data_IF_105347038806
#
_entry.id   IF_105347038806
#
_cell.length_a   1.000
_cell.length_b   1.000
_cell.length_c   1.000
_cell.angle_alpha   90.00
_cell.angle_beta   90.00
_cell.angle_gamma   90.00
#
_symmetry.space_group_name_H-M   'P 1'
#
loop_
_entity.id
_entity.type
_entity.pdbx_description
1 polymer ?
#
# COMPACT_ATOMS: atom_id res chain seq x y z
N UNK A 1 -14.72 16.24 -33.36
CA UNK A 1 -14.04 16.67 -32.09
C UNK A 1 -14.21 18.01 -31.35
N UNK A 2 -14.97 18.11 -30.46
CA UNK A 2 -15.74 19.19 -29.66
C UNK A 2 -14.54 19.75 -28.94
N UNK A 3 -14.63 21.38 -29.51
CA UNK A 3 -13.21 21.73 -28.49
C UNK A 3 -13.82 22.27 -27.00
N UNK A 4 -12.57 21.73 -26.19
CA UNK A 4 -13.37 22.41 -24.89
C UNK A 4 -13.28 23.49 -24.41
N UNK A 5 -14.06 24.45 -23.85
CA UNK A 5 -13.64 25.52 -23.67
C UNK A 5 -12.51 26.52 -23.61
N UNK A 6 -11.51 26.10 -22.92
CA UNK A 6 -10.39 26.29 -22.93
C UNK A 6 -9.98 26.68 -24.15
N UNK A 7 -9.61 25.01 -25.13
CA UNK A 7 -9.50 25.15 -26.13
C UNK A 7 -9.44 25.92 -27.26
N UNK A 8 -10.77 26.88 -27.24
CA UNK A 8 -11.41 27.59 -28.05
C UNK A 8 -10.65 29.07 -27.64
N UNK A 9 -10.20 29.10 -26.77
CA UNK A 9 -9.20 30.64 -26.51
C UNK A 9 -7.91 30.88 -27.44
N UNK A 10 -7.32 29.46 -27.72
CA UNK A 10 -5.66 29.79 -28.06
C UNK A 10 -6.23 28.41 -28.89
N UNK A 11 -6.14 28.86 -29.82
CA UNK A 11 -5.79 27.97 -31.06
C UNK A 11 -4.75 27.25 -31.70
N UNK A 12 -4.29 25.84 -31.08
CA UNK A 12 -3.20 25.31 -31.60
C UNK A 12 -3.47 24.92 -33.01
N UNK A 13 -2.74 25.01 -34.39
CA UNK A 13 -2.66 24.53 -35.75
C UNK A 13 -1.23 23.32 -34.76
N UNK A 14 -1.87 22.08 -35.89
CA UNK A 14 -1.33 20.61 -35.97
C UNK A 14 -1.06 20.31 -37.36
N UNK A 15 0.30 20.03 -37.81
CA UNK A 15 0.97 19.71 -38.90
C UNK A 15 1.00 18.03 -39.23
N UNK A 16 0.87 17.31 -37.78
CA UNK A 16 1.12 16.44 -38.34
C UNK A 16 0.15 15.51 -39.33
N UNK A 17 0.89 14.64 -40.22
CA UNK A 17 0.16 13.80 -41.43
C UNK A 17 -0.09 12.56 -40.55
N UNK A 18 -0.04 12.22 -39.64
CA UNK A 18 -0.26 10.78 -38.70
C UNK A 18 -1.02 11.00 -37.88
N UNK A 19 -2.19 9.93 -37.96
CA UNK A 19 -3.44 10.62 -36.72
C UNK A 19 -2.72 9.49 -35.83
N UNK A 20 -3.47 10.04 -34.34
CA UNK A 20 -3.07 9.68 -32.94
C UNK A 20 -3.39 8.15 -32.96
N UNK A 21 -2.92 7.25 -33.09
CA UNK A 21 -4.04 6.01 -32.59
C UNK A 21 -3.64 5.36 -31.55
N UNK A 22 -3.33 5.96 -30.22
CA UNK A 22 -3.32 5.91 -29.29
C UNK A 22 -3.03 7.07 -28.25
N UNK A 23 -4.13 7.08 -27.24
CA UNK A 23 -4.15 8.63 -26.60
C UNK A 23 -3.35 8.39 -25.32
N UNK A 24 -2.68 9.58 -25.28
CA UNK A 24 -1.43 9.50 -24.63
C UNK A 24 -1.44 8.67 -23.36
N UNK A 25 -1.12 8.20 -22.16
CA UNK A 25 -1.13 7.47 -21.03
C UNK A 25 -1.06 8.42 -19.87
N UNK A 26 -1.43 8.10 -18.92
CA UNK A 26 -0.93 9.18 -17.73
C UNK A 26 0.13 9.32 -17.69
N UNK A 27 0.70 10.08 -17.38
CA UNK A 27 2.77 10.03 -17.26
C UNK A 27 3.21 9.49 -15.63
N UNK A 28 2.07 9.87 -14.54
CA UNK A 28 2.45 9.63 -13.58
C UNK A 28 2.07 8.19 -13.31
N UNK A 29 1.41 7.67 -13.97
CA UNK A 29 0.93 6.06 -13.68
C UNK A 29 1.56 5.50 -12.46
N UNK A 30 2.69 5.11 -13.28
CA UNK A 30 3.50 4.31 -13.04
C UNK A 30 3.81 4.71 -11.11
N UNK A 31 3.91 5.55 -10.87
CA UNK A 31 4.28 6.12 -9.71
C UNK A 31 3.49 5.76 -8.42
N UNK A 32 1.97 6.25 -9.27
CA UNK A 32 0.38 6.25 -8.55
C UNK A 32 0.33 4.72 -8.31
N UNK A 33 0.29 3.77 -9.26
CA UNK A 33 -0.34 2.54 -9.72
C UNK A 33 0.89 1.75 -8.36
N UNK A 34 2.17 1.61 -8.83
CA UNK A 34 2.91 1.15 -7.84
C UNK A 34 2.87 1.39 -6.22
N UNK A 35 2.55 2.93 -5.90
CA UNK A 35 2.54 2.77 -4.29
C UNK A 35 1.21 1.83 -4.10
N UNK A 36 0.11 2.28 -4.78
CA UNK A 36 -1.19 1.80 -4.44
C UNK A 36 -1.11 0.30 -4.58
N UNK A 37 -0.46 -0.22 -5.32
CA UNK A 37 -0.02 -2.23 -5.08
C UNK A 37 0.64 -1.97 -4.02
N UNK A 38 1.89 -1.84 -3.61
CA UNK A 38 2.22 -1.40 -2.40
C UNK A 38 1.34 -1.44 -1.09
N UNK A 39 0.88 -0.82 -0.70
CA UNK A 39 0.01 -0.42 0.16
C UNK A 39 -1.51 -0.69 0.55
N UNK A 40 -2.27 -1.09 -0.75
CA UNK A 40 -3.21 -1.71 -1.01
C UNK A 40 -4.38 -0.80 0.05
N UNK A 41 -4.92 0.45 -0.30
CA UNK A 41 -5.80 0.93 1.18
C UNK A 41 -7.15 0.70 0.67
N UNK A 42 -7.94 0.46 1.33
CA UNK A 42 -9.39 0.40 1.27
C UNK A 42 -9.33 -1.03 1.16
N UNK A 43 -8.65 -2.10 1.03
CA UNK A 43 -9.16 -3.38 0.35
C UNK A 43 -9.64 -3.93 1.74
N UNK A 44 -10.75 -4.66 2.37
CA UNK A 44 -10.93 -5.36 3.31
C UNK A 44 -9.87 -6.53 3.16
N UNK A 45 -9.67 -7.13 4.44
CA UNK A 45 -8.82 -8.01 4.63
C UNK A 45 -8.81 -9.77 3.74
N UNK A 46 -10.51 -9.83 3.48
CA UNK A 46 -10.93 -11.07 2.68
C UNK A 46 -10.31 -10.87 0.78
N UNK A 47 -10.38 -9.81 0.69
CA UNK A 47 -10.06 -9.26 -0.84
C UNK A 47 -8.27 -8.80 -0.85
N UNK A 48 -7.85 -8.41 0.12
CA UNK A 48 -6.43 -8.04 -0.55
C UNK A 48 -5.80 -9.04 -0.88
N UNK A 49 -4.80 -8.60 -1.71
CA UNK A 49 -3.75 -9.53 -2.63
C UNK A 49 -2.89 -9.61 -1.82
N UNK A 50 -1.94 -10.82 -1.63
CA UNK A 50 -1.01 -11.03 -0.92
C UNK A 50 0.20 -10.78 -1.90
N UNK A 51 0.41 -9.22 -1.70
CA UNK A 51 1.27 -8.63 -2.05
C UNK A 51 1.86 -7.25 -1.49
N UNK A 52 2.82 -6.65 -1.75
CA UNK A 52 3.24 -5.31 -1.20
C UNK A 52 3.72 -5.50 0.39
N UNK A 53 2.85 -4.82 1.26
CA UNK A 53 3.06 -4.93 2.80
C UNK A 53 2.66 -6.00 3.49
N UNK A 54 1.85 -7.33 2.82
CA UNK A 54 1.30 -8.22 3.21
C UNK A 54 2.39 -9.23 3.16
N UNK A 55 2.94 -9.17 1.87
CA UNK A 55 3.85 -10.24 1.16
C UNK A 55 5.59 -10.11 1.86
N UNK A 56 5.53 -8.43 2.72
CA UNK A 56 6.20 -8.57 3.69
C UNK A 56 6.44 -8.90 5.18
N UNK A 57 5.31 -8.55 5.46
CA UNK A 57 4.92 -9.78 6.87
C UNK A 57 4.96 -10.57 6.90
N UNK A 58 4.62 -11.59 5.83
CA UNK A 58 4.76 -12.95 5.22
C UNK A 58 5.69 -13.56 5.09
N UNK A 59 6.79 -12.93 4.58
CA UNK A 59 7.83 -12.74 4.26
C UNK A 59 8.80 -13.55 6.22
N UNK A 60 8.21 -12.55 6.93
CA UNK A 60 9.14 -12.46 8.61
C UNK A 60 8.82 -12.89 9.41
N UNK A 61 7.16 -12.99 9.16
CA UNK A 61 6.50 -14.22 10.16
C UNK A 61 6.24 -15.00 9.71
N UNK A 62 5.72 -16.19 10.37
CA UNK A 62 6.08 -16.50 12.01
C UNK A 62 7.47 -15.96 12.56
N UNK A 63 7.40 -15.98 13.82
CA UNK A 63 9.04 -15.61 14.23
C UNK A 63 8.74 -16.55 15.38
N UNK A 64 9.21 -17.77 15.42
CA UNK A 64 9.79 -18.72 16.66
C UNK A 64 10.58 -18.09 17.65
N UNK A 65 10.19 -18.44 19.06
CA UNK A 65 11.19 -18.57 20.20
C UNK A 65 12.05 -19.35 19.91
N UNK A 66 13.39 -19.22 20.58
CA UNK A 66 15.01 -19.88 20.22
C UNK A 66 14.25 -21.21 21.27
N UNK A 67 13.76 -21.32 22.08
CA UNK A 67 13.26 -22.20 22.78
C UNK A 67 12.08 -23.17 22.52
N UNK A 68 11.42 -22.78 21.32
CA UNK A 68 9.75 -23.29 20.92
C UNK A 68 9.14 -23.38 21.55
N UNK A 69 8.79 -22.51 23.06
CA UNK A 69 7.63 -22.01 23.84
C UNK A 69 6.69 -21.20 23.25
N UNK A 70 7.13 -20.40 22.23
CA UNK A 70 6.06 -19.48 21.48
C UNK A 70 6.46 -19.18 20.05
N UNK A 71 5.46 -18.60 19.32
CA UNK A 71 5.41 -18.03 17.61
C UNK A 71 4.98 -16.73 18.01
N UNK A 72 5.18 -16.06 17.67
CA UNK A 72 4.37 -14.82 17.02
C UNK A 72 4.13 -14.82 15.51
N UNK A 73 2.73 -14.52 15.37
CA UNK A 73 2.03 -14.95 13.88
C UNK A 73 1.30 -13.25 13.14
N UNK A 74 1.60 -13.26 12.08
CA UNK A 74 0.99 -12.11 11.62
C UNK A 74 -0.33 -12.26 11.08
N UNK A 75 -1.37 -11.83 11.34
CA UNK A 75 -2.92 -11.87 11.01
C UNK A 75 -3.35 -10.55 10.28
N UNK A 76 -2.96 -9.49 10.42
CA UNK A 76 -3.71 -8.43 9.78
C UNK A 76 -2.51 -7.18 9.50
N UNK A 77 -3.08 -6.21 8.53
CA UNK A 77 -2.78 -5.08 8.94
C UNK A 77 -3.29 -3.91 8.59
N UNK A 78 -3.78 -2.58 8.75
CA UNK A 78 -4.58 -1.43 8.49
C UNK A 78 -3.46 -0.48 8.32
N UNK A 79 -4.00 0.90 7.74
CA UNK A 79 -3.86 1.85 7.27
C UNK A 79 -4.45 2.90 7.59
N UNK A 80 -3.90 3.89 8.86
CA UNK A 80 -5.06 4.64 8.86
C UNK A 80 -5.02 6.44 8.47
N UNK A 81 -5.62 6.83 8.40
CA UNK A 81 -5.90 8.47 7.71
C UNK A 81 -4.80 8.92 8.18
N UNK A 82 -4.12 10.00 7.43
CA UNK A 82 -3.00 10.90 7.65
C UNK A 82 -3.61 11.82 8.70
N UNK A 83 -2.99 11.97 9.66
CA UNK A 83 -3.04 13.05 10.75
C UNK A 83 -3.11 14.58 10.15
N UNK A 84 -2.83 15.03 9.33
CA UNK A 84 -2.73 16.50 9.29
C UNK A 84 -2.68 16.05 7.26
N UNK A 85 -3.53 17.06 6.31
CA UNK A 85 -3.83 16.95 4.63
C UNK A 85 -2.35 17.86 4.43
N UNK A 86 -2.10 17.66 3.30
CA UNK A 86 -0.63 18.13 2.23
C UNK A 86 -0.51 19.63 3.08
N UNK A 87 -1.21 20.08 2.51
CA UNK A 87 -1.08 21.83 2.61
C UNK A 87 -0.54 22.09 4.11
N UNK A 88 -1.07 21.72 5.36
CA UNK A 88 -0.66 21.85 6.53
C UNK A 88 1.13 21.11 6.78
N UNK A 89 0.92 20.09 6.20
CA UNK A 89 2.29 19.51 6.49
C UNK A 89 3.11 20.31 5.47
N UNK A 90 3.35 21.14 4.55
CA UNK A 90 3.84 21.81 3.99
C UNK A 90 4.27 23.38 4.56
N UNK A 91 3.31 23.76 5.09
CA UNK A 91 3.63 25.03 6.00
C UNK A 91 3.92 24.52 7.21
N UNK A 92 3.78 23.45 8.02
CA UNK A 92 4.64 23.39 9.30
C UNK A 92 6.27 22.61 8.57
N UNK A 93 6.76 22.02 7.55
CA UNK A 93 7.80 21.16 7.69
C UNK A 93 7.52 20.17 7.86
N UNK A 94 6.69 19.59 7.94
CA UNK A 94 6.31 17.94 8.55
C UNK A 94 6.23 17.12 7.41
N UNK A 95 6.31 15.96 7.72
CA UNK A 95 5.96 14.53 6.74
C UNK A 95 4.78 14.23 6.41
N UNK A 96 4.25 14.15 5.43
CA UNK A 96 3.11 13.62 5.33
C UNK A 96 2.86 11.92 5.25
N UNK A 97 2.22 11.60 6.55
CA UNK A 97 2.50 10.55 6.72
C UNK A 97 0.85 9.59 7.17
N UNK A 98 0.74 8.23 7.14
CA UNK A 98 -0.49 7.53 7.59
C UNK A 98 0.21 6.12 8.70
N UNK A 99 -0.17 6.26 9.31
CA UNK A 99 0.06 5.53 11.11
C UNK A 99 -0.57 3.43 10.07
N UNK A 100 0.59 2.90 10.28
CA UNK A 100 0.32 1.83 9.84
C UNK A 100 0.13 0.47 11.50
N UNK A 101 -0.85 -0.01 11.31
CA UNK A 101 -1.35 -0.56 12.44
C UNK A 101 -1.28 -2.19 12.03
N UNK A 102 -0.63 -3.18 12.70
CA UNK A 102 -0.15 -4.50 12.63
C UNK A 102 -1.02 -5.06 13.94
N UNK A 103 -1.59 -6.23 13.09
CA UNK A 103 -2.77 -7.23 14.22
C UNK A 103 -1.54 -8.57 14.54
N UNK A 104 -1.05 -8.45 15.44
CA UNK A 104 -0.16 -10.00 15.50
C UNK A 104 -0.89 -10.62 16.23
N UNK A 105 -0.67 -12.01 16.41
CA UNK A 105 -1.17 -12.76 17.49
C UNK A 105 -0.18 -13.75 18.09
N UNK A 106 0.41 -13.71 19.54
CA UNK A 106 1.44 -14.55 20.08
C UNK A 106 0.45 -16.35 20.48
N UNK A 107 1.12 -17.26 19.73
CA UNK A 107 0.93 -18.45 20.51
C UNK A 107 2.05 -18.69 21.34
N UNK A 108 1.29 -19.62 22.34
CA UNK A 108 2.34 -20.27 23.82
C UNK A 108 2.13 -21.71 23.83
N UNK A 109 2.97 -22.77 23.79
CA UNK A 109 2.63 -23.92 23.98
C UNK A 109 3.26 -24.07 25.67
N UNK A 110 2.86 -25.03 26.23
CA UNK A 110 2.78 -25.34 27.26
C UNK A 110 3.58 -26.39 27.89
N UNK A 111 4.83 -27.10 27.66
CA UNK A 111 6.27 -28.11 27.46
C UNK A 111 5.56 -29.06 28.86
N UNK A 112 5.42 -29.68 29.23
CA UNK A 112 5.00 -30.48 30.25
C UNK A 112 6.48 -31.46 30.55
N UNK A 113 7.11 -31.09 31.73
CA UNK A 113 8.75 -31.57 32.12
C UNK A 113 9.14 -32.64 31.61
N UNK A 114 7.86 -33.45 32.25
CA UNK A 114 7.57 -35.03 32.20
C UNK A 114 7.57 -36.12 31.20
N UNK A 115 6.90 -35.33 30.18
CA UNK A 115 6.22 -36.52 29.06
C UNK A 115 6.76 -35.98 27.83
N UNK A 116 7.35 -34.71 27.62
CA UNK A 116 7.88 -33.86 26.60
C UNK A 116 6.43 -33.63 25.37
N UNK A 117 5.34 -34.32 25.81
CA UNK A 117 4.46 -33.50 24.92
C UNK A 117 4.10 -32.70 24.37
N UNK A 118 3.83 -31.76 23.54
CA UNK A 118 3.48 -30.57 23.22
C UNK A 118 1.84 -30.34 22.87
#
# INVERSE_FOLDING_TARGET
MSKSLTSRKRVRRDFGRIPTVAPMPNLIEVQKSSYDKFLQPGAPLDVRQQSGLWDVFKSVFPIKDFAGKGELEFVAYDLEAPKYDVEECRQRGMTFSAPLKVTLRLVVWDVDEETGAR
#
